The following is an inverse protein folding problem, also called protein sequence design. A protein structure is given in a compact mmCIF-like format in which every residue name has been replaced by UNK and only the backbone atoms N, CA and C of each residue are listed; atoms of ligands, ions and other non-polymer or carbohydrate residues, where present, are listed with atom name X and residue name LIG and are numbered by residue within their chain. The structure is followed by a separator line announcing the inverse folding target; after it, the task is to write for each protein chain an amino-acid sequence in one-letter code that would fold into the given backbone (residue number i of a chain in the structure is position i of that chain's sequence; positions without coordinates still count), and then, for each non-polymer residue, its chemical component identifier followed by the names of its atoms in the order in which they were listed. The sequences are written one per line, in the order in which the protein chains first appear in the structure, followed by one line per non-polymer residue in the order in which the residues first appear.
data_IF_904943688184
#
_entry.id   IF_904943688184
#
_cell.length_a   1.000
_cell.length_b   1.000
_cell.length_c   1.000
_cell.angle_alpha   90.00
_cell.angle_beta   90.00
_cell.angle_gamma   90.00
#
_symmetry.space_group_name_H-M   'P 1'
#
loop_
_entity.id
_entity.type
_entity.pdbx_description
1 polymer ?
#
# COMPACT_ATOMS: atom_id res chain seq x y z
N UNK A 1 -6.01 -22.00 4.69
CA UNK A 1 -6.11 -20.65 3.77
C UNK A 1 -7.44 -20.26 3.29
N UNK A 2 -7.67 -19.42 3.60
CA UNK A 2 -9.39 -18.76 3.36
C UNK A 2 -9.68 -18.49 2.17
N UNK A 3 -10.59 -19.15 1.52
CA UNK A 3 -11.30 -19.07 0.06
C UNK A 3 -11.93 -17.81 0.09
N UNK A 4 -11.23 -16.90 -0.58
CA UNK A 4 -12.24 -15.36 -1.22
C UNK A 4 -12.85 -15.71 -2.36
N UNK A 5 -14.26 -15.88 -1.93
CA UNK A 5 -15.38 -16.15 -3.60
C UNK A 5 -15.28 -14.99 -4.02
N UNK A 6 -15.67 -13.87 -3.33
CA UNK A 6 -16.41 -12.55 -3.25
C UNK A 6 -15.09 -11.42 -3.09
N UNK A 7 -14.95 -10.25 -3.64
CA UNK A 7 -14.17 -9.06 -3.43
C UNK A 7 -15.15 -7.89 -3.26
N UNK A 8 -15.71 -7.71 -1.99
CA UNK A 8 -16.27 -6.33 -1.56
C UNK A 8 -15.21 -5.28 -1.16
N UNK A 9 -15.26 -4.12 -0.89
CA UNK A 9 -14.78 -3.17 -0.54
C UNK A 9 -13.87 -3.45 0.58
N UNK A 10 -14.78 -3.92 1.87
CA UNK A 10 -14.02 -3.89 3.02
C UNK A 10 -13.19 -5.29 2.78
N UNK A 11 -12.99 -6.35 1.99
CA UNK A 11 -12.35 -7.28 1.77
C UNK A 11 -11.22 -6.48 1.20
N UNK A 12 -11.28 -5.91 0.27
CA UNK A 12 -10.79 -5.18 -0.72
C UNK A 12 -9.69 -4.11 0.36
N UNK A 13 -9.77 -3.20 1.16
CA UNK A 13 -9.39 -2.55 2.16
C UNK A 13 -8.33 -2.99 2.74
N UNK A 14 -8.97 -4.53 3.77
CA UNK A 14 -8.18 -5.41 4.63
C UNK A 14 -7.13 -6.08 3.99
N UNK A 15 -7.09 -6.22 2.22
CA UNK A 15 -6.07 -6.71 1.70
C UNK A 15 -4.89 -5.25 1.21
N UNK A 16 -5.32 -4.28 1.14
CA UNK A 16 -4.53 -3.21 0.66
C UNK A 16 -3.94 -2.87 2.47
N UNK A 17 -4.55 -2.77 3.13
CA UNK A 17 -3.94 -2.49 4.20
C UNK A 17 -2.88 -3.71 5.18
N UNK A 18 -3.07 -4.37 4.96
CA UNK A 18 -2.23 -6.02 4.77
C UNK A 18 -1.33 -6.13 4.23
N UNK A 19 -1.43 -5.20 3.03
CA UNK A 19 0.06 -5.38 2.06
C UNK A 19 0.77 -4.24 2.29
N UNK A 20 -0.03 -3.02 2.78
CA UNK A 20 0.96 -1.93 3.10
C UNK A 20 2.11 -2.05 4.54
N UNK A 21 1.05 -3.08 5.52
CA UNK A 21 1.75 -3.68 6.63
C UNK A 21 3.08 -5.03 6.08
N UNK A 22 2.56 -5.70 5.46
CA UNK A 22 3.47 -6.44 5.09
C UNK A 22 5.22 -5.61 4.41
N UNK A 23 4.80 -4.54 3.72
CA UNK A 23 5.48 -4.04 2.67
C UNK A 23 6.50 -3.10 3.92
N UNK A 24 5.84 -2.44 4.71
CA UNK A 24 6.32 -1.64 6.11
C UNK A 24 7.46 -2.58 6.90
N UNK A 25 6.83 -4.05 7.28
CA UNK A 25 8.06 -4.63 8.11
C UNK A 25 9.16 -5.20 7.03
N UNK A 26 9.17 -5.43 5.64
CA UNK A 26 9.92 -5.74 4.93
C UNK A 26 10.62 -4.49 4.09
N UNK A 27 10.28 -3.61 4.60
CA UNK A 27 10.97 -2.42 3.80
C UNK A 27 12.71 -2.20 3.46
N UNK A 28 13.31 -2.70 4.24
CA UNK A 28 14.81 -2.51 4.70
C UNK A 28 15.39 -3.54 3.30
N UNK A 29 14.81 -5.17 2.87
CA UNK A 29 14.70 -5.99 2.30
C UNK A 29 14.60 -5.45 0.61
N UNK A 30 13.26 -4.07 0.65
CA UNK A 30 13.14 -3.79 -0.13
C UNK A 30 14.50 -2.65 -0.82
N UNK A 31 14.72 -2.09 0.41
CA UNK A 31 15.81 -0.94 0.03
C UNK A 31 17.20 -1.60 -0.20
N UNK A 32 17.19 -2.79 0.03
CA UNK A 32 18.66 -3.38 -0.39
C UNK A 32 18.63 -4.49 -1.62
N UNK A 33 17.41 -4.15 -2.20
CA UNK A 33 16.98 -4.90 -3.34
C UNK A 33 17.02 -4.08 -4.77
N UNK A 34 16.74 -2.73 -4.52
CA UNK A 34 17.15 -1.53 -5.25
C UNK A 34 18.52 -1.25 -5.86
N UNK A 35 19.40 -1.73 -6.36
CA UNK A 35 20.62 -1.37 -6.27
C UNK A 35 21.10 -0.65 -7.90
N UNK A 36 20.07 -0.38 -8.83
CA UNK A 36 20.76 -0.10 -9.79
C UNK A 36 20.47 1.54 -10.53
N UNK A 37 20.93 2.48 -11.19
CA UNK A 37 22.29 2.31 -11.15
C UNK A 37 23.22 2.70 -10.09
N UNK A 38 22.93 3.20 -9.35
CA UNK A 38 23.26 3.75 -7.34
C UNK A 38 22.38 3.40 -6.64
N UNK A 39 22.77 2.55 -5.33
CA UNK A 39 21.93 1.99 -4.42
C UNK A 39 21.67 3.33 -3.50
N UNK A 40 20.43 4.00 -4.07
CA UNK A 40 19.90 5.32 -3.05
C UNK A 40 19.45 4.83 -1.87
N UNK A 41 19.22 3.40 -1.28
CA UNK A 41 18.94 2.41 -0.33
C UNK A 41 17.60 3.13 0.44
N UNK A 42 16.89 3.81 -0.26
CA UNK A 42 15.42 4.48 0.24
C UNK A 42 13.98 3.50 -0.62
N UNK A 43 14.21 2.87 -1.38
CA UNK A 43 12.93 2.78 -2.20
C UNK A 43 12.25 1.36 -1.43
N UNK A 44 12.20 0.95 -0.73
CA UNK A 44 11.33 -0.04 0.37
C UNK A 44 10.93 1.81 1.22
N UNK A 45 11.58 1.96 1.65
CA UNK A 45 11.29 3.01 3.04
C UNK A 45 10.04 4.11 1.97
N UNK A 46 10.31 4.66 0.91
CA UNK A 46 9.71 5.39 -0.12
C UNK A 46 8.19 4.89 -0.61
N UNK A 47 8.06 3.51 -0.62
CA UNK A 47 7.31 2.59 -1.26
C UNK A 47 6.18 2.45 0.11
N UNK A 48 7.30 2.33 1.44
CA UNK A 48 6.35 1.51 2.29
C UNK A 48 5.28 3.00 2.75
N UNK A 49 6.33 4.65 3.04
CA UNK A 49 5.10 5.46 3.06
C UNK A 49 4.08 5.68 2.30
N UNK A 50 4.24 5.36 1.27
CA UNK A 50 2.72 5.23 -0.09
C UNK A 50 2.11 4.56 0.55
N UNK A 51 2.79 3.21 1.01
CA UNK A 51 1.55 2.26 0.94
C UNK A 51 0.71 3.08 2.19
N UNK A 52 1.51 3.53 3.44
CA UNK A 52 0.97 3.60 4.33
C UNK A 52 0.06 4.96 4.70
N UNK A 53 -0.07 5.80 3.48
CA UNK A 53 -0.79 6.54 3.38
C UNK A 53 -2.08 6.20 2.51
N UNK A 54 -1.89 5.13 1.65
CA UNK A 54 -3.20 4.88 1.36
C UNK A 54 -4.39 3.71 2.20
N UNK A 55 -3.33 2.91 3.09
CA UNK A 55 -3.93 1.97 4.46
C UNK A 55 -4.43 2.85 4.99
N UNK A 56 -3.92 4.08 5.48
CA UNK A 56 -4.50 5.22 6.46
C UNK A 56 -5.46 5.91 6.05
N UNK A 57 -6.00 6.10 5.26
CA UNK A 57 -7.24 6.68 4.49
C UNK A 57 -8.39 5.28 4.01
N UNK A 58 -7.86 4.10 3.55
CA UNK A 58 -8.68 3.23 3.78
C UNK A 58 -9.52 2.62 4.98
N UNK A 59 -8.30 2.88 6.28
CA UNK A 59 -8.76 2.52 7.43
C UNK A 59 -9.87 3.45 7.81
N UNK A 60 -9.78 4.93 7.70
CA UNK A 60 -10.47 5.74 8.13
C UNK A 60 -12.11 5.84 7.20
N UNK A 61 -11.95 5.20 6.26
CA UNK A 61 -13.40 5.05 5.76
C UNK A 61 -14.27 4.11 6.08
N UNK A 62 -13.65 3.15 6.58
CA UNK A 62 -14.90 2.22 7.46
C UNK A 62 -15.69 1.21 5.99
N UNK A 63 -16.72 1.16 6.57
CA UNK A 63 -17.01 0.16 5.74
C UNK A 63 -17.76 0.91 3.95
N UNK A 64 -17.25 0.26 3.21
CA UNK A 64 -17.28 0.97 1.68
C UNK A 64 -17.33 -0.22 0.22
N UNK A 65 -17.88 0.58 -0.53
CA UNK A 65 -17.78 -0.66 -1.88
C UNK A 65 -16.40 -0.88 -2.09
N UNK A 66 -16.96 -1.72 -3.35
CA UNK A 66 -15.53 -1.65 -3.91
C UNK A 66 -14.69 -0.60 -5.00
N UNK A 67 -15.78 0.06 -5.23
CA UNK A 67 -15.36 1.36 -6.04
C UNK A 67 -14.72 2.19 -5.53
N UNK A 68 -15.61 2.60 -4.33
CA UNK A 68 -14.95 3.67 -3.56
C UNK A 68 -13.58 3.44 -2.82
N UNK A 69 -13.07 1.95 -2.41
CA UNK A 69 -12.54 1.78 -1.95
C UNK A 69 -11.26 2.21 -2.77
N UNK A 70 -11.24 1.54 -3.98
CA UNK A 70 -10.28 1.71 -5.03
C UNK A 70 -10.49 3.49 -5.79
N UNK A 71 -11.06 4.01 -5.48
CA UNK A 71 -10.92 5.75 -5.49
C UNK A 71 -10.00 5.92 -4.21
N UNK A 72 -10.13 5.46 -3.41
CA UNK A 72 -9.68 6.59 -1.86
C UNK A 72 -7.90 6.02 -2.32
N UNK A 73 -8.17 4.37 -2.23
CA UNK A 73 -6.80 3.77 -2.58
C UNK A 73 -6.02 4.81 -3.77
N UNK A 74 -6.59 4.77 -4.80
CA UNK A 74 -5.86 5.68 -6.12
C UNK A 74 -5.73 7.08 -5.48
N UNK A 75 -5.91 7.96 -4.81
CA UNK A 75 -6.38 9.48 -4.78
C UNK A 75 -5.13 9.48 -3.67
N UNK A 76 -5.68 8.77 -2.61
CA UNK A 76 -4.26 8.58 -1.31
C UNK A 76 -2.46 8.06 -1.92
N UNK A 77 -2.98 7.28 -2.69
CA UNK A 77 -1.54 6.98 -3.19
C UNK A 77 -1.52 7.87 -3.68
N UNK A 78 -1.75 8.88 -4.67
CA UNK A 78 -1.19 9.81 -5.59
C UNK A 78 -0.76 10.87 -4.92
N UNK A 79 -1.63 11.42 -3.52
CA UNK A 79 -1.43 12.30 -2.68
C UNK A 79 -0.13 12.12 -1.44
N UNK A 80 0.26 10.54 -1.58
CA UNK A 80 0.82 10.36 -0.49
C UNK A 80 2.64 9.66 -0.88
N UNK A 81 2.39 9.92 -2.30
CA UNK A 81 3.34 9.19 -3.40
C UNK A 81 5.10 9.66 -2.45
N UNK A 82 5.87 8.83 -2.54
CA UNK A 82 7.55 9.17 -1.97
C UNK A 82 8.37 8.62 -2.92
N UNK A 83 9.15 9.60 -3.56
CA UNK A 83 10.50 8.95 -4.27
C UNK A 83 9.98 9.08 -6.03
N UNK A 84 10.07 7.99 -6.72
CA UNK A 84 9.81 8.03 -8.38
C UNK A 84 8.48 6.82 -8.46
N UNK A 85 8.20 6.09 -7.47
CA UNK A 85 7.38 5.26 -6.97
C UNK A 85 6.23 5.20 -7.19
#
# INVERSE_FOLDING_TARGET
MIKINTLNGNTFAQMIISGANNLYNNRKTVDELNVFPVPDGDTGTNMSLTATAMATELLKKGDTTLTKAADTMSFATLRGARGNS
#
